data_IF_287919221327
#
_entry.id   IF_287919221327
#
_cell.length_a   1.000
_cell.length_b   1.000
_cell.length_c   1.000
_cell.angle_alpha   90.00
_cell.angle_beta   90.00
_cell.angle_gamma   90.00
#
_symmetry.space_group_name_H-M   'P 1'
#
loop_
_entity.id
_entity.type
_entity.pdbx_description
1 polymer ?
#
# COMPACT_ATOMS: atom_id res chain seq x y z
N UNK A 1 7.29 -15.15 -1.85
CA UNK A 1 5.88 -14.65 -2.60
C UNK A 1 5.61 -12.72 -2.08
N UNK A 2 6.30 -11.95 -3.14
CA UNK A 2 6.69 -10.43 -3.21
C UNK A 2 4.62 -10.19 -3.36
N UNK A 3 4.24 -10.49 -4.32
CA UNK A 3 2.92 -10.52 -4.24
C UNK A 3 1.54 -10.29 -3.10
N UNK A 4 1.73 -11.13 -1.99
CA UNK A 4 1.21 -11.44 -1.53
C UNK A 4 1.57 -10.01 -0.35
N UNK A 5 2.67 -9.82 0.29
CA UNK A 5 3.01 -8.52 0.83
C UNK A 5 2.24 -7.44 0.02
N UNK A 6 1.79 -7.23 -1.20
CA UNK A 6 1.17 -6.27 -1.47
C UNK A 6 -0.04 -5.99 -1.56
N UNK A 7 -1.03 -7.17 -1.54
CA UNK A 7 -2.11 -7.94 -1.39
C UNK A 7 -2.38 -6.93 0.45
N UNK A 8 -1.55 -7.42 1.09
CA UNK A 8 -1.70 -7.32 2.05
C UNK A 8 -1.62 -5.82 2.61
N UNK A 9 -0.74 -4.96 2.12
CA UNK A 9 -0.91 -3.49 1.99
C UNK A 9 -2.02 -3.06 1.52
N UNK A 10 -2.54 -3.45 0.67
CA UNK A 10 -3.88 -2.90 0.12
C UNK A 10 -4.55 -3.87 0.84
N UNK A 11 -4.75 -4.08 1.60
CA UNK A 11 -6.03 -4.58 2.66
C UNK A 11 -5.99 -3.41 3.73
N UNK A 12 -4.73 -3.34 4.44
CA UNK A 12 -4.28 -2.47 5.51
C UNK A 12 -5.33 -1.36 4.97
N UNK A 13 -4.79 -0.72 3.80
CA UNK A 13 -5.23 0.50 2.89
C UNK A 13 -6.27 0.63 3.42
N UNK A 14 -7.43 -0.16 3.07
CA UNK A 14 -8.87 -0.24 2.79
C UNK A 14 -9.74 -0.16 4.25
N UNK A 15 -8.98 -1.26 4.64
CA UNK A 15 -9.79 -1.32 6.56
C UNK A 15 -9.11 -0.54 7.34
N UNK A 16 -8.03 -0.23 7.35
CA UNK A 16 -7.33 0.64 8.53
C UNK A 16 -7.08 2.08 8.56
N UNK A 17 -6.95 2.67 9.79
CA UNK A 17 -7.01 4.00 9.26
C UNK A 17 -5.91 4.50 9.40
N UNK A 18 -4.46 3.64 9.32
CA UNK A 18 -3.43 4.23 8.73
C UNK A 18 -3.20 4.64 7.29
N UNK A 19 -2.23 5.14 7.73
CA UNK A 19 -1.67 6.43 6.42
C UNK A 19 -0.88 5.68 5.61
N UNK A 20 -0.24 5.72 4.43
CA UNK A 20 0.86 5.11 3.77
C UNK A 20 2.11 4.79 4.64
N UNK A 21 2.32 5.82 5.36
CA UNK A 21 3.49 5.67 5.91
C UNK A 21 3.26 4.14 6.39
N UNK A 22 2.19 4.55 7.52
CA UNK A 22 2.37 3.24 8.47
C UNK A 22 2.25 1.74 7.86
N UNK A 23 1.54 2.04 6.78
CA UNK A 23 1.09 0.70 5.99
C UNK A 23 2.50 0.36 5.36
N UNK A 24 3.40 1.07 4.43
CA UNK A 24 4.43 0.58 4.42
C UNK A 24 5.68 0.25 5.45
N UNK A 25 5.69 0.61 6.56
CA UNK A 25 6.24 -0.09 7.92
C UNK A 25 5.64 -1.31 8.49
N UNK A 26 4.09 -1.55 8.30
CA UNK A 26 4.06 -2.67 8.28
C UNK A 26 4.38 -3.65 7.71
N UNK A 27 4.47 -3.56 6.44
CA UNK A 27 4.50 -4.78 5.78
C UNK A 27 6.41 -4.47 5.06
N UNK A 28 6.77 -4.01 5.69
CA UNK A 28 8.54 -4.00 6.22
C UNK A 28 9.25 -3.18 5.09
N UNK A 29 8.79 -1.71 4.55
CA UNK A 29 9.35 -1.27 3.54
C UNK A 29 10.35 -0.05 4.74
N UNK A 30 11.70 0.63 3.86
CA UNK A 30 12.01 1.23 5.29
C UNK A 30 11.84 2.55 4.90
N UNK A 31 10.74 2.81 3.46
CA UNK A 31 10.43 4.43 3.57
C UNK A 31 9.16 4.04 2.55
N UNK A 32 8.67 5.04 2.75
CA UNK A 32 7.14 5.32 1.94
C UNK A 32 7.22 5.28 0.42
N UNK A 33 8.45 5.70 0.07
CA UNK A 33 8.51 6.25 -1.50
C UNK A 33 8.70 4.89 -1.92
N UNK A 34 9.65 4.46 -1.72
CA UNK A 34 10.04 2.51 -1.77
C UNK A 34 8.14 1.93 -1.86
N UNK A 35 7.86 1.92 -0.89
CA UNK A 35 6.45 1.17 -1.17
C UNK A 35 5.85 1.51 -2.25
N UNK A 36 5.63 3.15 -2.09
CA UNK A 36 4.70 3.76 -3.08
C UNK A 36 4.84 2.91 -4.31
N UNK A 37 6.29 3.11 -5.12
CA UNK A 37 6.83 2.48 -6.12
C UNK A 37 6.46 1.21 -6.36
N UNK A 38 6.31 0.55 -5.41
CA UNK A 38 6.30 -0.96 -5.71
C UNK A 38 4.56 -1.40 -5.92
N UNK A 39 4.28 -0.35 -5.10
CA UNK A 39 2.59 -0.73 -4.73
C UNK A 39 2.47 -0.41 -6.30
N UNK A 40 2.62 0.69 -6.96
CA UNK A 40 2.39 1.54 -8.08
C UNK A 40 2.50 -0.08 -9.40
N UNK A 41 3.72 -0.08 -9.31
CA UNK A 41 4.10 -1.51 -10.28
C UNK A 41 3.28 -2.50 -10.29
N UNK A 42 2.58 -3.04 -8.70
CA UNK A 42 2.17 -4.55 -8.61
C UNK A 42 0.47 -3.99 -8.90
N UNK A 43 0.10 -2.99 -8.72
CA UNK A 43 -1.42 -2.53 -8.91
C UNK A 43 -1.92 -1.41 -9.97
N UNK A 44 -0.81 -0.51 -10.53
CA UNK A 44 -0.73 0.10 -11.65
C UNK A 44 -1.30 1.68 -10.82
N UNK A 45 -1.56 1.63 -9.82
CA UNK A 45 -1.91 3.10 -9.21
C UNK A 45 -1.07 3.27 -7.82
N UNK A 46 -1.25 3.96 -7.50
CA UNK A 46 -0.55 4.80 -6.26
C UNK A 46 -1.41 4.47 -5.12
N UNK A 47 -0.69 4.19 -4.11
CA UNK A 47 -1.24 3.27 -2.47
C UNK A 47 -2.51 4.58 -2.25
N UNK A 48 -2.56 5.67 -2.06
CA UNK A 48 -2.75 6.88 -2.12
C UNK A 48 -4.17 7.10 -2.77
N UNK A 49 -4.01 6.63 -3.96
CA UNK A 49 -5.05 6.69 -5.33
C UNK A 49 -5.35 5.47 -5.05
N UNK A 50 -5.02 4.42 -4.72
CA UNK A 50 -5.79 3.05 -4.92
C UNK A 50 -6.71 3.49 -3.35
N UNK A 51 -6.49 3.80 -2.28
CA UNK A 51 -7.19 3.78 -1.02
C UNK A 51 -8.35 5.08 -1.31
N UNK A 52 -8.37 6.02 -1.99
CA UNK A 52 -9.32 7.05 -2.51
C UNK A 52 -10.13 6.37 -3.67
N UNK A 53 -10.02 5.69 -4.15
CA UNK A 53 -10.40 5.10 -5.53
C UNK A 53 -11.95 3.96 -4.62
N UNK A 54 -11.03 3.36 -3.95
CA UNK A 54 -11.85 2.13 -3.43
C UNK A 54 -12.60 2.77 -1.97
N UNK A 55 -12.39 3.75 -1.55
CA UNK A 55 -13.13 3.85 -0.46
C UNK A 55 -14.46 4.95 -0.79
N UNK A 56 -15.43 4.79 -0.18
CA UNK A 56 -16.84 4.84 -0.12
C UNK A 56 -17.20 6.78 0.23
#
# INVERSE_FOLDING_TARGET
IREHRMQHAAKLLLEGDENVAQVARAVGYESQSKFSTEFHKAFGVLPTEYRKSQKK
#
